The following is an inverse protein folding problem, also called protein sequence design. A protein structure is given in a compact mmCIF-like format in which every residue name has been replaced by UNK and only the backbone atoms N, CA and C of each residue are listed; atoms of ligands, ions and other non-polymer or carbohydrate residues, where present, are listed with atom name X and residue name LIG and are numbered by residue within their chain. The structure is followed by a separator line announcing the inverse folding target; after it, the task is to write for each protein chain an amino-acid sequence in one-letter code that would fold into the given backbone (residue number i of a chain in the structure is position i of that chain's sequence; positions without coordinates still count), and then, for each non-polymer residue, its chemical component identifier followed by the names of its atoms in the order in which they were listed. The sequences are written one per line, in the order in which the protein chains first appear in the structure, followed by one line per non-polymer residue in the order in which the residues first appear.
data_IF_914347122570
#
_entry.id   IF_914347122570
#
_cell.length_a   1.000
_cell.length_b   1.000
_cell.length_c   1.000
_cell.angle_alpha   90.00
_cell.angle_beta   90.00
_cell.angle_gamma   90.00
#
_symmetry.space_group_name_H-M   'P 1'
#
loop_
_entity.id
_entity.type
_entity.pdbx_description
1 polymer ?
#
# COMPACT_ATOMS: atom_id res chain seq x y z
N UNK A 1 14.18 -15.38 2.04
CA UNK A 1 13.44 -14.22 1.72
C UNK A 1 13.34 -14.77 0.19
N UNK A 2 11.76 -14.90 0.20
CA UNK A 2 11.48 -15.08 -1.24
C UNK A 2 10.66 -14.22 -2.02
N UNK A 3 10.83 -13.90 -3.35
CA UNK A 3 10.47 -12.57 -4.16
C UNK A 3 9.80 -13.49 -4.82
N UNK A 4 8.85 -12.92 -5.76
CA UNK A 4 8.04 -12.82 -6.89
C UNK A 4 8.06 -12.50 -7.87
N UNK A 5 7.91 -12.68 -9.13
CA UNK A 5 7.96 -12.30 -10.28
C UNK A 5 8.36 -11.29 -10.90
N UNK A 6 8.05 -10.49 -9.93
CA UNK A 6 8.22 -8.74 -10.07
C UNK A 6 9.37 -8.24 -9.06
N UNK A 7 10.22 -9.15 -8.71
CA UNK A 7 11.29 -8.76 -7.67
C UNK A 7 10.71 -8.36 -6.13
N UNK A 8 9.29 -8.33 -6.08
CA UNK A 8 8.95 -8.10 -5.10
C UNK A 8 8.80 -8.98 -3.87
N UNK A 9 9.56 -8.54 -2.26
CA UNK A 9 10.18 -9.25 -1.48
C UNK A 9 7.94 -10.20 -0.81
N UNK A 10 8.11 -11.05 -0.98
CA UNK A 10 6.89 -11.53 -0.59
C UNK A 10 6.46 -11.86 0.78
N UNK A 11 5.37 -11.34 1.40
CA UNK A 11 4.82 -11.10 2.43
C UNK A 11 3.85 -11.65 2.85
N UNK A 12 3.41 -11.87 4.05
CA UNK A 12 1.72 -12.49 4.70
C UNK A 12 1.24 -11.20 5.24
N UNK A 13 -0.41 -11.38 5.06
CA UNK A 13 -0.84 -10.17 5.56
C UNK A 13 -0.97 -10.26 7.35
N UNK A 14 -0.73 -9.36 7.52
CA UNK A 14 -0.39 -9.03 8.95
C UNK A 14 1.91 -9.19 9.19
N UNK A 15 2.02 -9.41 8.45
CA UNK A 15 3.68 -9.50 7.80
C UNK A 15 4.31 -7.94 8.15
N UNK A 16 5.13 -7.68 8.45
CA UNK A 16 5.91 -6.13 8.24
C UNK A 16 6.91 -6.26 7.28
N UNK A 17 7.00 -5.51 6.02
CA UNK A 17 7.97 -4.97 5.05
C UNK A 17 8.79 -3.78 5.55
N UNK A 18 9.90 -4.08 5.03
CA UNK A 18 11.06 -2.58 5.40
C UNK A 18 11.90 -2.40 5.01
N UNK A 19 12.40 -1.20 5.42
CA UNK A 19 13.58 -1.03 5.49
C UNK A 19 14.67 -1.12 6.08
N UNK A 20 15.90 -1.50 5.79
CA UNK A 20 16.68 -1.96 7.42
C UNK A 20 18.25 -1.39 7.02
N UNK A 21 18.57 -0.32 8.05
CA UNK A 21 20.03 -0.28 7.87
C UNK A 21 20.79 -1.66 8.39
N UNK A 22 21.75 -1.97 7.37
CA UNK A 22 22.49 -3.27 7.35
C UNK A 22 23.29 -2.84 8.31
N UNK A 23 24.10 -1.61 9.02
CA UNK A 23 24.96 -1.85 9.75
C UNK A 23 24.40 -1.97 11.12
N UNK A 24 23.24 -1.43 11.72
CA UNK A 24 22.48 -1.07 12.73
C UNK A 24 21.51 -1.98 13.08
N UNK A 25 21.27 -2.56 12.24
CA UNK A 25 20.00 -3.82 11.97
C UNK A 25 18.41 -3.08 12.11
N UNK A 26 18.44 -1.17 12.25
CA UNK A 26 17.48 -0.72 12.57
C UNK A 26 16.62 -0.21 11.15
N UNK A 27 15.25 -0.78 11.56
CA UNK A 27 14.49 -0.02 10.15
C UNK A 27 14.21 1.25 10.01
N UNK A 28 14.55 1.72 9.27
CA UNK A 28 14.01 3.05 8.77
C UNK A 28 12.70 3.11 8.21
N UNK A 29 12.12 2.49 7.36
CA UNK A 29 11.18 2.56 7.10
C UNK A 29 10.50 0.97 7.16
N UNK A 30 8.84 1.03 7.69
CA UNK A 30 8.47 -0.16 7.94
C UNK A 30 6.53 0.24 6.71
N UNK A 31 6.17 -1.17 6.42
CA UNK A 31 4.86 -0.96 6.17
C UNK A 31 4.45 -2.19 6.56
N UNK A 32 2.94 -2.67 6.96
CA UNK A 32 2.64 -3.09 6.71
C UNK A 32 0.86 -3.39 6.81
N UNK A 33 0.27 -4.41 5.46
CA UNK A 33 -0.90 -4.95 5.11
C UNK A 33 -1.69 -5.77 6.22
N UNK A 34 -2.58 -4.89 7.46
CA UNK A 34 -2.86 -6.02 7.97
C UNK A 34 -4.25 -6.68 7.58
N UNK A 35 -5.00 -6.04 6.85
CA UNK A 35 -5.97 -6.72 6.30
C UNK A 35 -6.20 -6.41 4.65
N UNK A 36 -6.75 -7.35 3.69
CA UNK A 36 -6.62 -7.13 2.36
C UNK A 36 -8.12 -7.51 1.95
N UNK A 37 -9.23 -7.05 1.54
CA UNK A 37 -10.37 -7.49 1.45
C UNK A 37 -11.05 -6.89 0.32
N UNK A 38 -11.72 -7.98 -0.47
CA UNK A 38 -12.17 -8.03 -1.79
C UNK A 38 -13.64 -6.97 -1.71
N UNK A 39 -14.33 -5.97 -2.02
CA UNK A 39 -15.56 -5.33 -1.24
C UNK A 39 -16.51 -4.95 -2.72
N UNK A 40 -17.77 -5.24 -3.14
CA UNK A 40 -18.49 -5.22 -4.12
C UNK A 40 -18.98 -3.64 -4.08
N UNK A 41 -19.13 -2.91 -2.30
CA UNK A 41 -19.02 -1.57 -2.37
C UNK A 41 -18.86 -1.44 -0.97
N UNK A 42 -19.07 -0.16 -0.76
CA UNK A 42 -17.70 0.89 0.18
C UNK A 42 -18.96 2.29 0.52
N UNK A 43 -18.75 2.46 1.69
CA UNK A 43 -19.12 3.60 2.22
C UNK A 43 -18.79 5.13 1.48
N UNK A 44 -19.18 5.70 1.40
CA UNK A 44 -19.13 6.66 0.96
C UNK A 44 -18.56 8.14 1.55
N UNK A 45 -17.73 8.77 0.76
CA UNK A 45 -16.95 9.85 1.52
C UNK A 45 -18.05 10.91 1.87
N UNK A 46 -19.25 11.15 0.60
CA UNK A 46 -20.16 12.09 1.06
C UNK A 46 -21.32 11.27 0.75
N UNK A 47 -22.64 11.77 1.54
CA UNK A 47 -23.26 11.11 1.30
C UNK A 47 -23.75 9.73 2.12
N UNK A 48 -24.68 9.15 2.43
CA UNK A 48 -24.88 7.85 2.67
C UNK A 48 -25.31 6.28 1.95
N UNK A 49 -25.35 6.85 0.41
CA UNK A 49 -25.62 5.69 -0.47
C UNK A 49 -24.03 4.93 -0.64
N UNK A 50 -24.19 3.63 -0.66
CA UNK A 50 -22.86 2.85 -0.80
C UNK A 50 -22.91 2.84 -2.34
N UNK A 51 -21.40 3.27 -2.49
CA UNK A 51 -20.33 3.12 -3.72
C UNK A 51 -20.12 2.11 -4.11
N UNK A 52 -20.29 1.32 -5.60
CA UNK A 52 -20.09 0.25 -6.15
C UNK A 52 -18.68 0.61 -7.19
N UNK A 53 -17.86 -0.46 -7.42
CA UNK A 53 -17.03 -0.12 -8.44
C UNK A 53 -17.14 0.07 -9.95
N UNK A 54 -16.48 0.99 -10.26
CA UNK A 54 -16.42 1.40 -12.05
C UNK A 54 -15.79 0.28 -12.25
N UNK A 55 -14.70 -0.72 -12.11
CA UNK A 55 -13.95 -1.95 -12.33
C UNK A 55 -14.62 -2.99 -11.68
N UNK A 56 -14.13 -4.58 -12.20
CA UNK A 56 -14.20 -5.20 -11.39
C UNK A 56 -15.30 -5.90 -9.99
N UNK A 57 -13.89 -4.87 -8.41
CA UNK A 57 -14.31 -4.72 -7.49
C UNK A 57 -13.37 -4.10 -6.70
N UNK A 58 -13.68 -3.53 -5.54
CA UNK A 58 -12.61 -2.74 -4.77
C UNK A 58 -12.18 -3.33 -3.70
N UNK A 59 -10.56 -3.69 -4.05
CA UNK A 59 -9.75 -4.16 -3.04
C UNK A 59 -9.47 -2.93 -1.65
N UNK A 60 -9.69 -3.50 -0.91
CA UNK A 60 -9.69 -2.51 0.70
C UNK A 60 -8.54 -3.22 1.68
N UNK A 61 -7.43 -2.66 1.35
CA UNK A 61 -6.13 -2.17 2.56
C UNK A 61 -6.44 -1.43 3.51
N UNK A 62 -6.17 -2.30 5.10
CA UNK A 62 -5.51 -1.64 6.18
C UNK A 62 -4.07 -1.92 6.31
N UNK A 63 -3.77 -0.34 6.80
CA UNK A 63 -2.19 -0.41 6.52
C UNK A 63 -1.73 0.40 7.29
N UNK A 64 -0.40 -0.02 7.77
CA UNK A 64 0.38 0.49 9.19
C UNK A 64 1.45 1.18 7.96
N UNK A 65 1.94 2.41 8.37
CA UNK A 65 3.16 2.93 8.02
C UNK A 65 4.08 3.49 8.98
N UNK A 66 5.10 3.21 9.27
CA UNK A 66 6.26 4.44 9.79
C UNK A 66 7.33 4.34 8.92
N UNK A 67 7.97 5.53 9.56
CA UNK A 67 9.28 6.34 8.86
C UNK A 67 9.88 6.72 10.07
N UNK A 68 11.76 6.62 10.51
CA UNK A 68 12.14 6.94 11.40
C UNK A 68 12.55 8.36 11.37
N UNK A 69 12.39 9.02 12.06
CA UNK A 69 12.63 10.47 12.55
C UNK A 69 13.81 10.69 11.97
N UNK A 70 15.03 10.10 11.83
CA UNK A 70 16.46 9.67 11.23
C UNK A 70 16.61 9.28 9.83
N UNK A 71 15.68 9.47 9.25
CA UNK A 71 15.91 8.45 7.69
C UNK A 71 16.47 9.12 6.32
N UNK A 72 16.47 10.99 6.82
CA UNK A 72 17.44 11.21 5.79
C UNK A 72 18.74 11.58 6.30
N UNK A 73 19.13 11.30 7.30
CA UNK A 73 20.85 10.90 7.56
C UNK A 73 21.19 9.76 7.32
N UNK A 74 20.18 8.70 7.17
CA UNK A 74 20.57 7.06 7.28
C UNK A 74 20.30 7.21 5.68
N UNK A 75 20.05 7.91 4.75
CA UNK A 75 19.91 7.92 3.20
C UNK A 75 20.43 8.89 2.66
N UNK A 76 21.05 9.97 3.54
CA UNK A 76 21.99 11.06 3.30
C UNK A 76 21.30 11.85 1.95
N UNK A 77 19.83 12.21 2.34
CA UNK A 77 18.82 13.07 2.08
C UNK A 77 18.46 14.04 2.47
N UNK A 78 17.78 15.37 1.94
CA UNK A 78 17.14 15.80 2.30
C UNK A 78 15.70 15.75 3.85
N UNK A 79 15.78 16.40 5.39
CA UNK A 79 14.61 15.58 5.56
C UNK A 79 13.13 16.29 5.14
N UNK A 80 13.38 17.71 4.75
CA UNK A 80 12.05 17.89 3.78
C UNK A 80 11.62 17.24 2.82
N UNK A 81 12.55 16.37 2.40
CA UNK A 81 12.36 15.31 0.97
C UNK A 81 12.04 13.96 1.29
N UNK A 82 12.25 13.59 2.57
CA UNK A 82 12.84 12.30 3.64
C UNK A 82 11.45 11.77 3.62
N UNK A 83 10.18 11.48 2.70
CA UNK A 83 8.93 10.94 2.85
C UNK A 83 8.97 9.49 2.06
N UNK A 84 7.53 9.46 2.58
CA UNK A 84 7.34 7.74 2.06
C UNK A 84 5.97 8.15 1.31
N UNK A 85 5.79 8.04 -0.43
CA UNK A 85 4.55 8.13 -0.43
C UNK A 85 3.58 7.03 0.09
N UNK A 86 2.15 7.14 0.41
CA UNK A 86 1.30 5.99 0.44
C UNK A 86 -0.17 5.89 -0.29
N UNK A 87 0.19 6.44 -1.98
CA UNK A 87 -1.20 6.86 -2.47
C UNK A 87 -1.06 5.57 -3.18
N UNK A 88 -1.84 5.38 -4.17
CA UNK A 88 -2.86 4.12 -4.77
C UNK A 88 -1.43 4.16 -6.38
N UNK A 89 -1.27 5.23 -6.48
CA UNK A 89 -0.49 4.87 -7.47
C UNK A 89 1.04 4.27 -7.35
N UNK A 90 1.52 4.49 -5.86
CA UNK A 90 2.45 3.17 -5.43
C UNK A 90 2.28 2.04 -5.37
N UNK A 91 0.89 1.51 -5.55
CA UNK A 91 0.92 -0.11 -5.56
C UNK A 91 0.11 -0.52 -6.83
N UNK A 92 0.80 -2.00 -7.00
CA UNK A 92 -0.06 -2.39 -8.48
C UNK A 92 -0.44 -4.10 -7.49
N UNK A 93 -1.34 -4.64 -8.48
CA UNK A 93 -1.62 -5.70 -8.44
C UNK A 93 -1.52 -6.83 -9.69
N UNK A 94 -1.45 -7.78 -9.07
CA UNK A 94 -0.73 -9.20 -10.23
C UNK A 94 -1.07 -10.46 -9.71
N UNK A 95 -1.70 -11.48 -11.26
CA UNK A 95 -1.57 -12.47 -10.73
C UNK A 95 -0.20 -13.43 -10.37
N UNK A 96 0.32 -14.50 -9.73
CA UNK A 96 1.44 -14.43 -9.48
C UNK A 96 2.03 -15.27 -11.00
N UNK A 97 1.59 -15.33 -12.09
CA UNK A 97 2.55 -14.72 -13.85
C UNK A 97 2.43 -13.83 -14.04
N UNK A 98 1.03 -12.80 -13.93
CA UNK A 98 0.54 -12.13 -14.53
C UNK A 98 1.51 -10.81 -14.50
N UNK A 99 1.26 -9.49 -15.77
CA UNK A 99 1.99 -8.11 -15.73
C UNK A 99 1.48 -7.87 -14.57
N UNK A 100 2.47 -6.72 -13.83
CA UNK A 100 1.41 -6.33 -13.03
C UNK A 100 0.60 -4.67 -13.32
N UNK A 101 -0.70 -4.76 -12.55
CA UNK A 101 -1.49 -3.56 -13.19
C UNK A 101 -1.70 -2.58 -11.97
N UNK A 102 -0.77 -1.78 -12.72
CA UNK A 102 -1.38 -0.40 -11.72
C UNK A 102 -1.60 0.88 -11.97
N UNK A 103 -2.82 0.10 -12.96
CA UNK A 103 -4.44 1.47 -13.09
C UNK A 103 -5.16 0.86 -12.13
N UNK A 104 -5.16 0.85 -10.86
CA UNK A 104 -6.17 0.73 -9.76
C UNK A 104 -6.71 1.79 -9.17
N UNK A 105 -6.34 3.24 -9.58
CA UNK A 105 -7.43 3.94 -9.46
C UNK A 105 -8.89 4.15 -10.33
N UNK A 106 -10.19 4.74 -9.33
CA UNK A 106 -10.98 5.11 -10.34
C UNK A 106 -11.51 6.25 -9.26
N UNK A 107 -12.67 6.92 -9.84
CA UNK A 107 -13.38 7.77 -8.98
C UNK A 107 -14.17 7.27 -7.84
N UNK A 108 -14.91 6.24 -8.34
CA UNK A 108 -15.37 5.41 -7.03
C UNK A 108 -14.47 4.35 -6.09
N UNK A 109 -13.77 4.33 -6.32
CA UNK A 109 -12.21 4.53 -5.01
C UNK A 109 -11.86 5.21 -4.47
N UNK A 110 -11.57 6.03 -5.24
CA UNK A 110 -11.44 7.67 -4.79
C UNK A 110 -12.48 8.37 -3.04
N UNK A 111 -13.91 7.63 -3.85
CA UNK A 111 -14.71 8.60 -2.97
C UNK A 111 -15.35 7.35 -1.99
N UNK A 112 -14.29 6.63 -1.60
CA UNK A 112 -15.09 5.57 -0.84
C UNK A 112 -14.37 6.01 0.88
N UNK A 113 -15.27 6.08 1.72
CA UNK A 113 -14.99 6.34 3.24
C UNK A 113 -14.48 7.50 3.60
N UNK A 114 -14.52 7.90 5.02
CA UNK A 114 -14.52 9.42 5.15
C UNK A 114 -12.96 9.48 5.22
N UNK A 115 -12.38 10.70 5.44
CA UNK A 115 -10.79 11.27 5.33
C UNK A 115 -10.37 10.97 7.09
N UNK A 116 -11.30 10.16 7.96
CA UNK A 116 -10.66 9.83 9.17
C UNK A 116 -10.31 8.37 9.59
N UNK A 117 -10.57 8.14 8.12
CA UNK A 117 -10.67 6.78 8.07
C UNK A 117 -9.49 6.20 6.89
N UNK A 118 -8.94 7.23 6.08
CA UNK A 118 -8.04 6.47 5.27
C UNK A 118 -6.76 7.02 5.41
N UNK A 119 -5.91 6.05 4.63
CA UNK A 119 -4.28 6.58 5.30
C UNK A 119 -4.15 7.75 4.46
N UNK A 120 -3.02 8.72 5.49
CA UNK A 120 -2.57 9.98 4.15
C UNK A 120 -2.08 9.52 3.61
N UNK A 121 -1.64 10.35 2.65
CA UNK A 121 -0.88 10.00 1.23
C UNK A 121 0.32 10.05 1.53
N UNK A 122 1.07 10.72 2.55
CA UNK A 122 2.24 9.91 2.49
C UNK A 122 2.62 9.78 4.47
N UNK A 123 3.62 9.28 4.71
CA UNK A 123 4.58 9.22 6.22
C UNK A 123 5.55 9.93 5.95
N UNK A 124 6.03 10.92 7.05
CA UNK A 124 7.08 11.94 7.61
C UNK A 124 7.67 10.90 8.20
N UNK A 125 9.11 11.30 8.02
CA UNK A 125 9.86 11.23 9.25
C UNK A 125 9.36 11.42 10.83
N UNK A 126 9.21 10.81 11.27
CA UNK A 126 8.82 9.96 12.63
C UNK A 126 7.73 10.34 13.05
N UNK A 127 6.49 10.03 11.89
CA UNK A 127 5.07 9.48 12.09
C UNK A 127 5.23 7.74 11.91
N UNK A 128 4.04 7.69 12.63
CA UNK A 128 3.29 6.41 12.38
C UNK A 128 1.68 6.66 11.86
N UNK A 129 1.18 6.00 10.55
CA UNK A 129 0.03 6.47 9.95
C UNK A 129 -0.50 5.26 10.05
N UNK A 130 -1.78 5.07 9.97
CA UNK A 130 -2.71 3.98 10.01
C UNK A 130 -4.27 4.82 9.49
N UNK A 131 -4.61 3.17 8.34
CA UNK A 131 -5.54 3.85 7.64
C UNK A 131 -5.96 3.09 6.48
N UNK A 132 -6.83 3.11 6.16
CA UNK A 132 -7.35 2.18 4.88
C UNK A 132 -7.03 2.76 3.08
N UNK A 133 -6.74 2.34 2.56
CA UNK A 133 -6.14 2.22 1.22
C UNK A 133 -7.26 1.54 0.09
N UNK A 134 -7.98 2.18 -1.03
CA UNK A 134 -9.27 1.43 -1.70
C UNK A 134 -8.54 1.59 -2.94
N UNK A 135 -8.34 0.75 -3.55
CA UNK A 135 -7.99 -0.22 -4.81
C UNK A 135 -8.98 -0.40 -5.45
N UNK A 136 -9.03 0.02 -7.01
CA UNK A 136 -10.10 -0.56 -7.73
C UNK A 136 -9.01 -1.60 -8.92
N UNK A 137 -9.92 -3.18 -9.11
CA UNK A 137 -8.71 -4.09 -9.44
C UNK A 137 -10.21 -4.99 -10.35
N UNK A 138 -9.39 -5.27 -11.47
CA UNK A 138 -10.10 -6.74 -12.02
C UNK A 138 -9.70 -7.89 -11.59
N UNK A 139 -8.18 -8.03 -10.98
CA UNK A 139 -7.45 -9.05 -10.46
C UNK A 139 -8.34 -9.57 -9.38
N UNK A 140 -8.82 -10.78 -8.93
CA UNK A 140 -9.38 -10.72 -8.15
C UNK A 140 -9.15 -11.82 -6.78
N UNK A 141 -7.95 -12.30 -7.80
CA UNK A 141 -6.51 -13.25 -6.74
C UNK A 141 -5.50 -13.09 -7.27
N UNK A 142 -4.32 -12.87 -6.26
CA UNK A 142 -3.17 -12.35 -6.32
C UNK A 142 -2.72 -12.00 -5.60
N UNK A 143 -1.26 -10.55 -5.74
CA UNK A 143 -1.03 -9.99 -5.11
C UNK A 143 -0.44 -8.81 -4.69
N UNK A 144 -1.03 -8.14 -4.16
CA UNK A 144 -0.93 -6.36 -4.50
C UNK A 144 0.65 -6.06 -3.94
N UNK A 145 1.30 -5.30 -4.47
CA UNK A 145 2.50 -4.89 -3.83
C UNK A 145 2.81 -3.57 -3.66
N UNK A 146 3.88 -2.57 -2.74
CA UNK A 146 3.90 -1.81 -2.95
C UNK A 146 5.50 -1.29 -3.31
N UNK A 147 5.61 -1.07 -4.36
CA UNK A 147 6.75 -0.75 -5.35
C UNK A 147 6.72 1.16 -5.74
N UNK A 148 7.14 1.65 -5.21
CA UNK A 148 7.04 2.99 -5.23
C UNK A 148 7.81 3.52 -6.19
N UNK A 149 9.06 2.65 -6.23
CA UNK A 149 10.00 3.02 -7.47
C UNK A 149 9.71 2.07 -8.62
N UNK A 150 9.23 1.09 -8.85
CA UNK A 150 9.13 0.45 -9.78
C UNK A 150 10.29 -0.32 -10.17
N UNK A 151 10.85 -0.76 -9.38
CA UNK A 151 12.21 -1.59 -9.04
C UNK A 151 12.43 -3.02 -7.78
N UNK A 152 10.94 -3.13 -7.54
CA UNK A 152 10.92 -4.29 -6.59
C UNK A 152 10.89 -3.89 -5.26
N UNK A 153 9.58 -4.15 -4.65
CA UNK A 153 9.37 -3.65 -2.95
C UNK A 153 9.14 -4.52 -2.78
N UNK A 154 8.02 -4.25 -1.85
CA UNK A 154 6.80 -5.56 -0.85
C UNK A 154 5.71 -6.48 -1.91
N UNK A 155 5.05 -7.27 -1.27
CA UNK A 155 3.68 -7.92 -1.87
C UNK A 155 2.96 -8.40 -0.70
N UNK A 156 1.96 -8.61 -0.66
CA UNK A 156 1.32 -9.64 0.14
C UNK A 156 -0.05 -10.38 -1.09
N UNK A 157 -0.65 -11.59 -0.44
CA UNK A 157 -2.22 -12.29 -0.76
C UNK A 157 -2.81 -11.15 -0.76
N UNK A 158 -3.69 -11.28 -1.82
CA UNK A 158 -4.99 -11.19 -1.48
C UNK A 158 -5.90 -12.62 -2.31
N UNK A 159 -7.43 -12.22 -2.24
CA UNK A 159 -8.20 -13.47 -2.83
C UNK A 159 -8.02 -14.66 -2.02
N UNK A 160 -8.28 -15.49 -2.56
CA UNK A 160 -8.54 -16.83 -1.81
C UNK A 160 -7.88 -18.12 -3.22
#
# INVERSE_FOLDING_TARGET
MKTDAHKNVQKKVGEKAGLIDEKTKENYFTIEVTNATLASECTPRVGSAPLAPTRSIFLILDINATLAADVADKVGGDPEESYMPLVAETFSVATEQGTPDRNVTSETAWGCFDDSVLLPPVVNPGQTVTGKLVLAVEVTQGRVAYDPQENGGWSWPYGD
#
